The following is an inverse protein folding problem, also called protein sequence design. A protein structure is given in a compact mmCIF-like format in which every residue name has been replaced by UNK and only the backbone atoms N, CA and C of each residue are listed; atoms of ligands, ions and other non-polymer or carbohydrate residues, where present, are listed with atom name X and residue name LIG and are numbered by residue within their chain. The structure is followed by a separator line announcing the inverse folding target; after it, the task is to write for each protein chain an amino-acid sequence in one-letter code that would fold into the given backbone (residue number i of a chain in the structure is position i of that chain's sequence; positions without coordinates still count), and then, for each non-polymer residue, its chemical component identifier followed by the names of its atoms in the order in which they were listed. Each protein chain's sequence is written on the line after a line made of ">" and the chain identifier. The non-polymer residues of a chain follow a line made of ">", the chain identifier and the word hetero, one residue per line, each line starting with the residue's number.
data_IF_655350447407
#
_entry.id   IF_655350447407
#
_cell.length_a   1.000
_cell.length_b   1.000
_cell.length_c   1.000
_cell.angle_alpha   90.00
_cell.angle_beta   90.00
_cell.angle_gamma   90.00
#
_symmetry.space_group_name_H-M   'P 1'
#
loop_
_entity.id
_entity.type
_entity.pdbx_description
1 polymer ?
#
# COMPACT_ATOMS: atom_id res chain seq x y z
N UNK A 1 15.06 1.10 7.18
CA UNK A 1 13.53 1.68 8.06
C UNK A 1 13.10 0.63 9.37
N UNK A 2 12.65 0.99 10.10
CA UNK A 2 11.87 0.40 11.03
C UNK A 2 11.22 -0.84 10.80
N UNK A 3 10.83 -2.05 11.42
CA UNK A 3 10.05 -2.57 10.84
C UNK A 3 8.60 -2.45 10.89
N UNK A 4 7.86 -1.45 11.36
CA UNK A 4 6.52 -0.80 11.25
C UNK A 4 6.33 0.58 10.53
N UNK A 5 7.16 0.60 9.17
CA UNK A 5 6.90 1.80 8.76
C UNK A 5 7.09 1.45 7.36
N UNK A 6 5.91 2.05 6.37
CA UNK A 6 6.30 1.69 5.11
C UNK A 6 6.06 2.70 3.71
N UNK A 7 6.23 3.22 2.35
CA UNK A 7 6.06 3.82 2.02
C UNK A 7 5.07 3.90 0.77
N UNK A 8 4.40 4.58 0.78
CA UNK A 8 3.28 4.57 -0.33
C UNK A 8 3.13 5.82 -0.69
N UNK A 9 1.89 6.15 -1.84
CA UNK A 9 1.65 7.49 -2.72
C UNK A 9 0.14 7.96 -2.34
N UNK A 10 0.14 9.28 -2.17
CA UNK A 10 -0.82 10.13 -1.73
C UNK A 10 -2.25 9.45 -2.25
N UNK A 11 -2.10 10.11 -3.96
CA UNK A 11 -2.95 10.54 -4.66
C UNK A 11 -2.64 9.60 -5.96
N UNK A 12 -3.58 9.89 -6.89
CA UNK A 12 -2.94 9.36 -8.26
C UNK A 12 -2.24 10.02 -8.97
N UNK A 13 -1.43 9.57 -9.67
CA UNK A 13 -0.04 10.75 -10.73
C UNK A 13 -0.36 9.51 -11.79
N UNK A 14 0.15 10.40 -12.98
CA UNK A 14 0.58 10.41 -13.93
C UNK A 14 1.86 10.07 -14.76
N UNK A 15 2.40 9.79 -15.98
CA UNK A 15 3.96 10.10 -16.54
C UNK A 15 3.33 9.37 -18.00
N UNK A 16 4.30 10.22 -18.77
CA UNK A 16 4.14 9.96 -20.29
C UNK A 16 5.46 9.46 -21.15
N UNK A 17 6.26 8.96 -21.31
CA UNK A 17 7.32 8.37 -22.28
C UNK A 17 6.71 7.83 -23.40
N UNK A 18 7.91 8.66 -24.09
CA UNK A 18 7.49 8.20 -25.90
C UNK A 18 8.68 7.34 -26.62
N UNK A 19 8.72 6.54 -27.50
CA UNK A 19 10.02 6.13 -28.07
C UNK A 19 9.50 5.71 -29.51
N UNK A 20 10.45 5.68 -30.60
CA UNK A 20 10.04 5.73 -31.66
C UNK A 20 8.40 5.50 -32.17
N UNK A 21 7.70 6.84 -31.87
CA UNK A 21 6.36 6.93 -31.86
C UNK A 21 5.32 6.47 -31.38
N UNK A 22 5.78 5.42 -30.13
CA UNK A 22 4.92 4.35 -29.60
C UNK A 22 4.86 5.38 -28.42
N UNK A 23 3.71 5.32 -27.45
CA UNK A 23 3.19 5.97 -26.26
C UNK A 23 2.97 5.34 -25.36
N UNK A 24 3.66 5.52 -24.16
CA UNK A 24 3.11 5.08 -23.43
C UNK A 24 2.74 5.99 -22.59
N UNK A 25 1.77 5.30 -21.92
CA UNK A 25 0.79 6.33 -20.49
C UNK A 25 0.54 5.56 -18.95
N UNK A 26 1.71 5.96 -18.48
CA UNK A 26 1.68 5.55 -17.07
C UNK A 26 0.53 5.95 -15.81
N UNK A 27 -0.10 5.46 -15.10
CA UNK A 27 -0.77 6.19 -14.28
C UNK A 27 -0.50 5.13 -13.14
N UNK A 28 -0.11 5.56 -11.42
CA UNK A 28 0.00 4.97 -10.37
C UNK A 28 -1.33 5.45 -9.50
N UNK A 29 -1.77 4.84 -8.88
CA UNK A 29 -3.19 4.78 -8.17
C UNK A 29 -2.52 3.85 -6.73
N UNK A 30 -3.12 4.85 -5.59
CA UNK A 30 -3.21 4.25 -4.33
C UNK A 30 -3.88 2.90 -4.04
N UNK A 31 -3.89 1.89 -3.91
CA UNK A 31 -4.84 0.82 -3.67
C UNK A 31 -4.52 0.13 -2.34
N UNK A 32 -5.51 -0.52 -1.82
CA UNK A 32 -4.99 -1.93 -0.87
C UNK A 32 -5.43 -2.85 -0.78
N UNK A 33 -6.90 -3.23 -1.49
CA UNK A 33 -6.98 -4.82 -2.24
C UNK A 33 -6.95 -5.24 -2.98
N UNK A 34 -7.05 -6.62 -3.65
CA UNK A 34 -7.08 -6.75 -5.23
C UNK A 34 -8.59 -6.90 -5.49
N UNK A 35 -9.46 -6.78 -4.93
CA UNK A 35 -10.81 -5.69 -5.22
C UNK A 35 -10.32 -4.39 -5.84
N UNK A 36 -10.03 -3.53 -5.19
CA UNK A 36 -9.40 -2.07 -5.70
C UNK A 36 -8.99 -2.11 -6.91
N UNK A 37 -8.23 -3.05 -6.87
CA UNK A 37 -7.16 -3.32 -8.09
C UNK A 37 -8.02 -4.00 -9.24
N UNK A 38 -8.54 -5.16 -8.99
CA UNK A 38 -9.77 -5.48 -10.67
C UNK A 38 -10.24 -3.61 -10.62
N UNK A 39 -11.20 -3.56 -9.81
CA UNK A 39 -12.20 -2.04 -9.88
C UNK A 39 -11.28 -0.84 -10.80
N UNK A 40 -10.36 -0.81 -11.00
CA UNK A 40 -9.40 0.06 -11.32
C UNK A 40 -8.89 -0.18 -12.92
N UNK A 41 -8.45 -1.32 -12.78
CA UNK A 41 -8.52 -2.14 -14.08
C UNK A 41 -9.17 -1.99 -14.90
N UNK A 42 -10.54 -2.34 -14.58
CA UNK A 42 -11.92 -2.30 -15.03
C UNK A 42 -12.01 -0.75 -16.17
N UNK A 43 -11.77 0.02 -15.18
CA UNK A 43 -12.02 1.35 -15.14
C UNK A 43 -10.23 1.94 -16.26
N UNK A 44 -9.77 1.56 -16.03
CA UNK A 44 -8.54 2.18 -17.29
C UNK A 44 -8.33 1.06 -18.62
N UNK A 45 -8.92 0.24 -18.25
CA UNK A 45 -9.00 -0.76 -19.49
C UNK A 45 -10.32 0.14 -20.44
N UNK A 46 -11.73 0.29 -19.79
CA UNK A 46 -13.07 0.94 -20.57
C UNK A 46 -12.74 2.17 -21.13
N UNK A 47 -11.23 2.83 -20.15
CA UNK A 47 -11.07 4.38 -20.89
C UNK A 47 -10.29 4.49 -21.71
N UNK A 48 -9.27 3.40 -22.31
CA UNK A 48 -8.06 3.01 -23.31
C UNK A 48 -8.33 1.86 -23.75
N UNK A 49 -9.77 1.63 -24.34
CA UNK A 49 -10.63 0.14 -25.21
C UNK A 49 -9.50 0.51 -26.27
N UNK A 50 -9.13 1.42 -26.79
CA UNK A 50 -8.59 1.49 -28.10
C UNK A 50 -6.71 0.68 -28.26
N UNK A 51 -6.57 0.73 -26.73
CA UNK A 51 -4.48 0.65 -26.74
C UNK A 51 -5.44 -1.09 -26.72
N UNK A 52 -3.75 -1.68 -27.21
CA UNK A 52 -3.44 -2.86 -27.72
C UNK A 52 -3.21 -3.60 -26.35
N UNK A 53 -2.62 -3.13 -25.41
CA UNK A 53 -1.26 -3.17 -24.01
C UNK A 53 -1.87 -2.39 -23.16
N UNK A 54 -2.33 -3.04 -22.14
CA UNK A 54 -2.69 -2.12 -20.62
C UNK A 54 -2.24 -2.81 -19.80
N UNK A 55 -0.73 -3.10 -19.63
CA UNK A 55 0.38 -3.62 -18.37
C UNK A 55 0.22 -2.97 -17.15
N UNK A 56 0.41 -4.10 -16.17
CA UNK A 56 0.68 -3.51 -14.67
C UNK A 56 0.81 -4.06 -13.93
N UNK A 57 1.32 -3.55 -12.89
CA UNK A 57 2.03 -3.78 -11.01
C UNK A 57 1.40 -3.64 -10.36
N UNK A 58 1.14 -4.86 -9.27
CA UNK A 58 1.01 -4.26 -7.88
C UNK A 58 1.47 -4.67 -6.96
N UNK A 59 1.75 -3.69 -5.40
CA UNK A 59 2.29 -4.25 -4.52
C UNK A 59 1.27 -3.70 -3.20
N UNK A 60 0.75 -4.96 -2.29
CA UNK A 60 0.34 -4.26 -1.50
C UNK A 60 0.46 -5.21 0.14
N UNK A 61 0.17 -4.20 1.09
CA UNK A 61 0.15 -4.76 2.51
C UNK A 61 1.57 -4.51 2.91
N UNK A 62 2.16 -3.95 4.29
CA UNK A 62 3.57 -2.99 5.09
C UNK A 62 4.73 -4.45 4.21
N UNK A 63 4.24 -5.63 4.55
CA UNK A 63 5.16 -6.89 4.22
C UNK A 63 5.76 -6.93 3.02
N UNK A 64 4.66 -6.42 2.40
CA UNK A 64 5.14 -6.53 0.88
C UNK A 64 5.62 -8.24 -0.35
N UNK A 65 4.39 -8.76 -0.06
CA UNK A 65 4.61 -10.11 -0.12
C UNK A 65 3.33 -10.31 -0.97
N UNK A 66 2.33 -9.48 -1.16
CA UNK A 66 1.01 -9.62 -2.02
C UNK A 66 1.66 -8.95 -3.64
N UNK A 67 1.86 -9.24 -4.63
CA UNK A 67 2.17 -8.58 -5.28
C UNK A 67 2.13 -9.51 -7.08
N UNK A 68 2.24 -8.45 -7.89
CA UNK A 68 1.42 -9.19 -9.92
C UNK A 68 1.93 -8.23 -10.56
N UNK A 69 2.78 -8.89 -11.69
CA UNK A 69 3.03 -8.41 -12.60
C UNK A 69 2.32 -9.01 -14.16
N UNK A 70 2.06 -8.50 -14.97
CA UNK A 70 1.15 -8.47 -16.13
C UNK A 70 1.08 -7.92 -17.26
N UNK A 71 1.59 -8.74 -18.45
CA UNK A 71 2.28 -8.26 -19.62
C UNK A 71 1.56 -7.90 -20.50
N UNK A 72 -0.01 -8.16 -20.68
CA UNK A 72 -1.52 -8.07 -21.13
C UNK A 72 -0.85 -8.02 -22.53
N UNK A 73 -0.53 -9.28 -23.02
CA UNK A 73 -0.02 -9.66 -24.65
C UNK A 73 1.04 -8.87 -24.84
N UNK A 74 2.31 -8.84 -24.53
CA UNK A 74 3.28 -7.90 -24.53
C UNK A 74 4.43 -9.54 -24.39
N UNK A 75 6.03 -9.42 -25.19
CA UNK A 75 6.58 -10.52 -25.03
C UNK A 75 6.54 -10.56 -23.34
N UNK A 76 6.60 -11.78 -22.90
CA UNK A 76 6.70 -12.08 -21.34
C UNK A 76 7.98 -11.73 -20.92
N UNK A 77 7.76 -11.26 -19.47
CA UNK A 77 8.85 -9.99 -18.86
C UNK A 77 9.28 -8.55 -19.40
N UNK A 78 8.65 -8.10 -20.50
CA UNK A 78 8.96 -7.20 -20.77
C UNK A 78 8.19 -5.72 -20.50
N UNK A 79 7.30 -5.94 -19.86
CA UNK A 79 5.94 -5.08 -19.57
C UNK A 79 5.94 -4.88 -17.84
N UNK A 80 5.53 -5.97 -17.32
CA UNK A 80 4.76 -5.73 -16.28
C UNK A 80 6.07 -5.77 -15.10
N UNK A 81 7.27 -6.83 -15.41
CA UNK A 81 7.68 -6.86 -14.54
C UNK A 81 9.11 -5.38 -14.14
N UNK A 82 9.41 -4.96 -15.79
CA UNK A 82 9.89 -3.50 -15.51
C UNK A 82 9.10 -2.55 -14.88
N UNK A 83 7.80 -2.65 -14.42
CA UNK A 83 6.74 -1.87 -13.88
C UNK A 83 6.99 -2.29 -12.44
N UNK A 84 6.80 -3.16 -12.20
CA UNK A 84 7.43 -4.18 -11.12
C UNK A 84 8.73 -3.59 -10.35
N UNK A 85 9.63 -3.28 -11.15
CA UNK A 85 11.18 -3.35 -10.85
C UNK A 85 10.96 -1.80 -10.45
N UNK A 86 10.08 -1.02 -10.78
CA UNK A 86 9.95 0.44 -10.82
C UNK A 86 9.30 1.18 -9.23
N UNK A 87 8.33 0.40 -8.91
CA UNK A 87 7.87 -0.02 -7.55
C UNK A 87 8.68 -0.29 -6.22
N UNK A 88 9.81 -1.86 -6.59
CA UNK A 88 10.73 -2.38 -5.61
C UNK A 88 11.14 -0.83 -5.95
N UNK A 89 12.19 -0.97 -6.70
CA UNK A 89 13.44 0.03 -6.49
C UNK A 89 13.11 1.16 -5.63
N UNK A 90 11.74 1.83 -5.13
CA UNK A 90 11.44 3.03 -4.76
C UNK A 90 10.74 2.68 -3.26
N UNK A 91 10.32 1.52 -3.36
CA UNK A 91 10.53 0.41 -2.09
C UNK A 91 9.06 0.83 -1.53
N UNK A 92 8.30 1.01 -2.69
CA UNK A 92 6.43 1.22 -2.58
C UNK A 92 5.68 0.33 -2.00
N UNK A 93 4.39 0.55 -1.24
CA UNK A 93 3.89 -0.78 -1.44
C UNK A 93 2.53 0.19 -1.28
N UNK A 94 1.08 -1.02 -1.32
CA UNK A 94 0.03 -0.29 -1.95
C UNK A 94 -0.71 0.19 -2.68
N UNK A 95 0.04 0.28 -3.82
CA UNK A 95 0.29 0.91 -5.08
C UNK A 95 0.03 -0.28 -6.23
N UNK A 96 -0.75 0.53 -7.28
CA UNK A 96 -1.06 -0.05 -8.61
C UNK A 96 -0.25 0.55 -9.36
N UNK A 97 0.63 0.76 -10.69
CA UNK A 97 1.24 0.86 -12.11
C UNK A 97 0.30 0.47 -12.93
N UNK A 98 -0.29 1.02 -13.62
CA UNK A 98 -1.00 0.85 -14.88
C UNK A 98 0.30 1.46 -16.17
N UNK A 99 0.59 0.84 -17.33
CA UNK A 99 1.27 1.46 -18.08
C UNK A 99 0.19 1.05 -19.55
N UNK A 100 -0.42 2.36 -20.47
CA UNK A 100 -1.13 1.57 -21.83
C UNK A 100 0.03 2.21 -22.99
N UNK A 101 0.01 0.93 -23.35
CA UNK A 101 0.65 1.45 -24.85
C UNK A 101 -0.13 1.23 -25.69
N UNK A 102 0.45 2.94 -26.63
CA UNK A 102 -0.29 2.88 -28.20
C UNK A 102 1.13 2.93 -29.21
N UNK A 103 1.14 1.89 -29.89
CA UNK A 103 2.22 1.42 -30.56
C UNK A 103 2.20 2.61 -32.22
N UNK A 104 3.55 2.85 -32.19
CA UNK A 104 3.60 3.95 -33.27
C UNK A 104 3.93 3.82 -34.91
N UNK A 105 4.14 2.43 -34.80
CA UNK A 105 4.16 1.53 -36.30
C UNK A 105 5.58 1.29 -36.43
N UNK A 106 6.20 1.55 -35.61
CA UNK A 106 8.22 0.93 -35.58
C UNK A 106 7.90 0.14 -34.60
N UNK A 107 8.43 -0.86 -34.28
CA UNK A 107 8.59 -2.17 -33.32
C UNK A 107 10.02 -2.19 -32.21
N UNK A 108 9.74 -1.60 -31.52
CA UNK A 108 11.03 -1.40 -30.35
C UNK A 108 11.87 -2.60 -30.05
N UNK A 109 11.78 -3.98 -30.24
CA UNK A 109 12.11 -5.23 -30.04
C UNK A 109 11.56 -5.40 -27.96
N UNK A 110 12.30 -6.52 -27.55
CA UNK A 110 12.42 -6.89 -26.42
C UNK A 110 12.86 -5.99 -25.45
N UNK A 111 14.22 -5.36 -25.36
CA UNK A 111 15.13 -4.74 -25.09
C UNK A 111 14.14 -3.12 -25.01
N UNK A 112 13.96 -2.82 -26.40
CA UNK A 112 13.20 -1.30 -26.21
C UNK A 112 11.92 -1.49 -25.40
N UNK A 113 11.33 -2.26 -25.30
CA UNK A 113 10.01 -2.65 -24.24
C UNK A 113 10.15 -2.60 -23.06
N UNK A 114 11.10 -3.11 -22.63
CA UNK A 114 11.92 -3.02 -21.24
C UNK A 114 12.11 -1.65 -20.60
N UNK A 115 12.72 -0.98 -21.57
CA UNK A 115 13.12 0.21 -21.20
C UNK A 115 11.94 1.19 -21.42
N UNK A 116 10.79 1.19 -22.39
CA UNK A 116 10.21 1.95 -22.10
C UNK A 116 9.21 2.35 -21.07
N UNK A 117 8.38 0.48 -20.60
CA UNK A 117 7.41 0.26 -19.75
C UNK A 117 8.47 1.05 -18.80
N UNK A 118 9.51 0.50 -18.17
CA UNK A 118 10.35 1.09 -16.59
C UNK A 118 10.23 2.59 -16.82
N UNK A 119 10.71 3.14 -17.87
CA UNK A 119 10.89 4.50 -17.96
C UNK A 119 9.12 5.64 -17.56
N UNK A 120 7.94 4.78 -18.37
CA UNK A 120 6.69 5.36 -18.30
C UNK A 120 5.93 5.60 -16.90
N UNK A 121 6.63 4.09 -16.31
CA UNK A 121 6.38 3.74 -14.57
C UNK A 121 7.41 4.44 -14.54
N UNK A 122 8.39 4.87 -13.83
CA UNK A 122 9.17 5.61 -13.18
C UNK A 122 8.91 7.50 -13.32
N UNK A 123 8.34 7.83 -14.56
CA UNK A 123 7.65 9.02 -14.65
C UNK A 123 6.36 9.33 -13.83
N UNK A 124 5.70 8.33 -14.11
CA UNK A 124 4.34 8.19 -13.01
C UNK A 124 4.57 8.32 -11.66
N UNK A 125 5.68 7.61 -11.05
CA UNK A 125 6.15 7.32 -9.50
C UNK A 125 6.63 8.94 -9.33
N UNK A 126 7.85 9.37 -10.16
CA UNK A 126 8.53 10.65 -9.75
C UNK A 126 7.33 12.08 -9.59
N UNK A 127 6.40 11.71 -10.47
CA UNK A 127 5.24 12.98 -10.42
C UNK A 127 4.37 12.65 -8.87
N UNK A 128 4.14 11.27 -8.18
CA UNK A 128 3.65 10.91 -7.17
C UNK A 128 4.08 11.51 -6.03
N UNK A 129 3.25 11.83 -5.25
CA UNK A 129 3.67 12.40 -3.68
C UNK A 129 3.93 10.74 -2.68
N UNK A 130 4.93 10.41 -2.33
CA UNK A 130 5.45 9.66 -1.88
C UNK A 130 5.30 10.17 -0.21
N UNK A 131 4.73 9.09 1.06
CA UNK A 131 4.46 9.81 1.76
C UNK A 131 4.99 8.05 2.84
N UNK A 132 5.84 8.30 3.79
CA UNK A 132 5.81 7.26 4.74
C UNK A 132 4.67 7.20 6.29
N UNK A 133 3.76 5.75 5.69
CA UNK A 133 3.29 5.91 7.02
C UNK A 133 3.57 4.16 8.10
N UNK A 134 3.22 4.36 8.99
CA UNK A 134 2.95 3.42 10.40
C UNK A 134 2.42 2.15 10.05
N UNK A 135 2.69 1.08 11.10
CA UNK A 135 1.88 -0.25 10.80
C UNK A 135 1.14 0.13 12.39
N UNK A 136 -0.14 -0.16 12.20
CA UNK A 136 -0.77 0.10 14.13
C UNK A 136 -1.60 -1.31 14.18
N UNK A 137 -1.14 -1.48 15.36
CA UNK A 137 -2.14 -2.69 16.13
C UNK A 137 -3.15 -2.37 16.90
N UNK A 138 -3.86 -3.14 17.26
CA UNK A 138 -5.03 -2.73 18.16
C UNK A 138 -4.79 -3.84 19.08
N UNK A 139 -5.28 -4.05 20.21
CA UNK A 139 -5.75 -4.69 21.41
C UNK A 139 -7.15 -4.30 22.52
N UNK A 140 -7.49 -4.94 22.19
CA UNK A 140 -8.39 -5.01 23.21
C UNK A 140 -8.52 -5.96 24.49
N UNK A 141 -8.82 -6.08 25.63
CA UNK A 141 -9.09 -5.86 26.73
C UNK A 141 -10.51 -5.54 27.96
N UNK A 142 -10.79 -6.32 28.82
CA UNK A 142 -11.33 -6.14 29.88
C UNK A 142 -10.86 -5.58 31.42
N UNK A 143 -11.60 -5.24 32.09
CA UNK A 143 -10.57 -5.30 33.43
C UNK A 143 -11.67 -4.57 34.62
N UNK A 144 -11.77 -4.62 35.96
CA UNK A 144 -12.99 -4.10 36.85
C UNK A 144 -12.88 -2.62 37.10
N UNK A 145 -14.09 -2.00 36.90
CA UNK A 145 -14.44 -0.74 37.16
C UNK A 145 -13.02 0.07 38.37
N UNK A 146 -12.97 -0.09 39.42
CA UNK A 146 -12.10 0.25 40.62
C UNK A 146 -10.59 0.22 40.09
N UNK A 147 -10.28 -0.08 38.98
CA UNK A 147 -8.79 -0.17 38.25
C UNK A 147 -8.63 0.75 37.26
N UNK A 148 -10.15 1.37 36.85
CA UNK A 148 -10.06 2.16 36.00
C UNK A 148 -8.72 3.39 36.05
N UNK A 149 -8.57 4.22 36.82
CA UNK A 149 -7.68 5.23 37.45
C UNK A 149 -6.15 4.68 36.92
N UNK A 150 -5.62 2.75 36.79
CA UNK A 150 -4.56 2.46 36.81
C UNK A 150 -4.70 2.36 35.06
N UNK A 151 -5.71 1.61 34.67
CA UNK A 151 -5.82 1.74 33.35
C UNK A 151 -5.57 3.27 32.63
N UNK A 152 -6.38 4.35 32.74
CA UNK A 152 -6.16 5.34 32.41
C UNK A 152 -4.58 6.02 32.20
N UNK A 153 -4.44 6.19 33.36
CA UNK A 153 -2.91 6.83 33.64
C UNK A 153 -1.58 6.14 32.44
N UNK A 154 -1.71 4.57 32.71
CA UNK A 154 -0.89 3.54 31.23
C UNK A 154 -1.43 4.77 29.73
N UNK A 155 -2.79 4.58 29.64
CA UNK A 155 -3.51 5.40 28.56
C UNK A 155 -2.71 6.48 28.24
N UNK A 156 -2.58 7.20 29.22
CA UNK A 156 -1.83 8.96 29.46
C UNK A 156 -0.73 8.90 28.89
N UNK A 157 0.32 7.67 29.57
CA UNK A 157 1.72 7.80 29.18
C UNK A 157 2.01 7.50 27.91
N UNK A 158 1.24 6.67 27.43
CA UNK A 158 1.89 6.09 26.44
C UNK A 158 0.91 6.17 25.24
N UNK A 159 0.13 7.58 25.13
CA UNK A 159 -0.31 8.24 23.95
C UNK A 159 -1.40 7.12 23.37
N UNK A 160 -1.68 5.78 23.33
CA UNK A 160 -2.73 5.21 22.38
C UNK A 160 -3.58 5.70 22.16
N UNK A 161 -4.54 5.56 20.51
CA UNK A 161 -5.28 5.61 20.19
C UNK A 161 -6.57 4.64 20.94
N UNK A 162 -7.67 5.32 21.29
CA UNK A 162 -9.37 5.28 22.15
C UNK A 162 -10.07 4.93 20.64
N UNK A 163 -9.57 3.44 20.38
CA UNK A 163 -10.91 3.01 19.45
C UNK A 163 -12.26 2.75 19.77
N UNK A 164 -12.51 2.29 20.94
CA UNK A 164 -13.39 1.69 22.16
C UNK A 164 -13.32 1.39 23.29
N UNK A 165 -14.79 2.10 24.09
CA UNK A 165 -15.08 1.73 25.29
C UNK A 165 -16.14 1.47 25.73
N UNK A 166 -16.16 0.34 26.60
CA UNK A 166 -17.94 -0.03 27.10
C UNK A 166 -17.42 -0.24 28.73
N UNK A 167 -18.60 0.12 29.51
CA UNK A 167 -18.41 0.67 30.89
C UNK A 167 -20.01 -0.16 31.57
N UNK A 168 -20.03 -1.72 31.00
CA UNK A 168 -21.23 -2.57 31.89
C UNK A 168 -20.75 -3.06 32.69
N UNK A 169 -21.09 -4.29 33.08
CA UNK A 169 -20.29 -5.10 34.05
C UNK A 169 -18.87 -5.73 34.06
N UNK A 170 -18.38 -5.42 33.68
CA UNK A 170 -16.68 -5.33 33.20
C UNK A 170 -16.37 -3.80 32.29
N UNK A 171 -15.81 -3.19 32.60
CA UNK A 171 -14.95 -2.59 31.42
C UNK A 171 -14.50 -3.40 30.58
N UNK A 172 -14.49 -2.57 29.24
CA UNK A 172 -13.73 -2.69 27.74
C UNK A 172 -13.10 -1.68 27.28
N UNK A 173 -12.02 -1.68 26.97
CA UNK A 173 -11.22 -1.00 25.81
C UNK A 173 -10.87 -1.15 25.05
N UNK A 174 -10.82 -0.51 23.53
CA UNK A 174 -9.45 -1.00 23.21
C UNK A 174 -8.78 0.04 22.05
N UNK A 175 -7.39 -0.27 22.48
CA UNK A 175 -6.09 0.20 22.33
C UNK A 175 -5.67 0.18 20.84
N UNK A 176 -5.40 1.32 20.02
CA UNK A 176 -4.66 1.04 18.93
C UNK A 176 -2.87 1.88 19.04
N UNK A 177 -2.31 1.37 18.73
CA UNK A 177 -1.00 2.02 18.65
C UNK A 177 -0.01 1.48 17.92
N UNK A 178 1.07 2.31 17.44
CA UNK A 178 2.53 1.70 16.39
C UNK A 178 2.93 -0.23 16.65
N UNK A 179 3.08 -0.50 16.12
CA UNK A 179 3.76 -1.97 16.31
C UNK A 179 4.46 -2.01 16.94
N UNK A 180 5.83 -1.30 16.99
CA UNK A 180 6.74 -1.36 17.63
C UNK A 180 6.74 -1.02 19.13
N UNK A 181 5.66 -0.15 19.44
CA UNK A 181 4.97 -0.08 20.68
C UNK A 181 3.88 -0.49 21.69
N UNK A 182 3.87 -1.58 20.61
CA UNK A 182 2.36 -2.51 21.29
C UNK A 182 3.10 -2.86 22.47
N UNK A 183 4.31 -4.19 22.55
CA UNK A 183 4.80 -5.08 23.69
C UNK A 183 4.93 -4.08 25.13
N UNK A 184 5.57 -2.69 24.76
CA UNK A 184 5.68 -1.83 26.20
C UNK A 184 4.02 -1.41 26.41
N UNK A 185 2.94 -1.20 25.80
CA UNK A 185 1.92 -1.03 26.17
C UNK A 185 1.51 -2.35 26.56
N UNK A 186 1.59 -3.05 26.17
CA UNK A 186 0.82 -4.71 26.52
C UNK A 186 1.77 -5.21 28.25
N UNK A 187 2.57 -4.55 28.39
CA UNK A 187 3.33 -5.06 29.73
C UNK A 187 3.47 -4.27 30.64
N UNK A 188 2.67 -2.63 30.39
CA UNK A 188 1.81 -2.06 31.49
C UNK A 188 0.86 -2.00 31.79
N UNK A 189 0.02 -2.67 30.75
CA UNK A 189 -1.76 -3.15 30.96
C UNK A 189 -1.49 -4.23 31.70
N UNK A 190 -0.50 -5.31 31.58
CA UNK A 190 -0.27 -6.69 32.71
C UNK A 190 -0.51 -6.24 33.67
N UNK A 191 0.65 -5.50 34.48
CA UNK A 191 0.52 -4.98 35.86
C UNK A 191 -0.68 -4.36 36.25
N UNK A 192 -1.76 -3.95 35.63
CA UNK A 192 -3.07 -3.90 35.82
C UNK A 192 -3.81 -5.24 36.68
N UNK A 193 -4.29 -4.88 38.51
CA UNK A 193 -5.08 -6.04 38.56
C UNK A 193 -6.14 -5.92 38.01
N UNK A 194 -6.78 -7.15 37.81
CA UNK A 194 -7.97 -7.55 37.25
C UNK A 194 -7.96 -7.80 35.35
N UNK A 195 -7.19 -7.00 35.36
CA UNK A 195 -6.94 -6.85 33.87
C UNK A 195 -6.50 -7.83 32.96
N UNK A 196 -7.64 -8.46 31.61
CA UNK A 196 -7.45 -9.68 31.08
C UNK A 196 -7.50 -9.47 29.38
N UNK A 197 -6.53 -9.47 28.66
CA UNK A 197 -6.30 -9.19 27.24
C UNK A 197 -7.48 -10.27 26.59
N UNK A 198 -8.80 -9.79 25.60
CA UNK A 198 -9.01 -10.41 24.59
C UNK A 198 -8.39 -12.00 23.29
#
# INVERSE_FOLDING_TARGET
>A
MSEDTYKTIVALSEGIYTEKRSKFIAIALPVRTVEEVKAQLETYQKKYYDARHVCYAYMLGHERKDFRANDNGEPSGTAGKPILGQINSNELTDILVIVVRYFGGIKLGTSGLIVAYKAAAAEAIAAATIIEKTVDEAVTFLFEYPFMNDVMRVVKEEEPEILEQSYDMDCRMTLRIRQSMMPKLRARLEKVETLRFE
#
